data_IF_207669609183
#
_entry.id   IF_207669609183
#
_cell.length_a   1.000
_cell.length_b   1.000
_cell.length_c   1.000
_cell.angle_alpha   90.00
_cell.angle_beta   90.00
_cell.angle_gamma   90.00
#
_symmetry.space_group_name_H-M   'P 1'
#
loop_
_entity.id
_entity.type
_entity.pdbx_description
1 polymer ?
#
# COMPACT_ATOMS: atom_id res chain seq x y z
N UNK A 1 40.76 -12.75 5.18
CA UNK A 1 39.35 -12.26 5.97
C UNK A 1 38.74 -12.70 4.63
N UNK A 2 37.53 -13.29 5.26
CA UNK A 2 36.25 -13.87 4.58
C UNK A 2 35.06 -12.61 4.25
N UNK A 3 35.25 -12.58 2.68
CA UNK A 3 33.64 -12.15 2.44
C UNK A 3 33.02 -13.40 2.04
N UNK A 4 31.83 -13.66 2.93
CA UNK A 4 30.54 -14.46 2.81
C UNK A 4 30.28 -13.63 1.99
N UNK A 5 30.09 -14.27 0.28
CA UNK A 5 29.22 -14.09 -0.86
C UNK A 5 27.74 -14.19 0.15
N UNK A 6 26.93 -13.47 0.25
CA UNK A 6 25.79 -13.72 0.13
C UNK A 6 24.61 -14.24 -1.42
N UNK A 7 24.71 -15.92 -1.14
CA UNK A 7 24.38 -16.50 -2.47
C UNK A 7 22.68 -16.12 -2.01
N UNK A 8 22.31 -15.52 -3.33
CA UNK A 8 20.90 -15.36 -3.49
C UNK A 8 20.00 -16.77 -3.66
N UNK A 9 18.54 -16.63 -3.46
CA UNK A 9 18.48 -18.04 -3.32
C UNK A 9 18.35 -18.67 -4.86
N UNK A 10 18.72 -20.10 -4.63
CA UNK A 10 18.94 -20.94 -5.99
C UNK A 10 17.48 -20.39 -7.08
N UNK A 11 17.38 -20.75 -8.38
CA UNK A 11 16.49 -20.61 -9.08
C UNK A 11 15.85 -22.11 -9.44
N UNK A 12 14.37 -21.92 -8.62
CA UNK A 12 13.77 -22.85 -8.92
C UNK A 12 13.25 -23.66 -7.98
N UNK A 13 13.06 -22.82 -6.76
CA UNK A 13 12.42 -22.60 -5.95
C UNK A 13 10.85 -22.05 -6.24
N UNK A 14 9.66 -22.34 -6.30
CA UNK A 14 8.58 -21.12 -6.35
C UNK A 14 8.43 -20.43 -4.73
N UNK A 15 8.96 -18.87 -5.36
CA UNK A 15 8.65 -17.95 -4.37
C UNK A 15 7.80 -18.42 -3.64
N UNK A 16 7.63 -18.77 -2.10
CA UNK A 16 6.30 -18.94 -1.60
C UNK A 16 5.56 -17.01 -1.38
N UNK A 17 4.99 -17.14 -2.53
CA UNK A 17 4.42 -15.82 -2.82
C UNK A 17 3.44 -16.91 -2.23
N UNK A 18 3.10 -16.70 -0.75
CA UNK A 18 1.96 -16.19 -0.30
C UNK A 18 1.16 -15.36 -0.76
N UNK A 19 0.14 -15.32 -1.91
CA UNK A 19 -0.36 -14.13 -2.73
C UNK A 19 -0.04 -13.27 -1.61
N UNK A 20 0.37 -12.06 -2.28
CA UNK A 20 0.53 -10.88 -1.33
C UNK A 20 -1.19 -10.25 -0.48
N UNK A 21 -1.42 -10.81 0.46
CA UNK A 21 -2.82 -10.66 0.94
C UNK A 21 -3.10 -9.14 1.09
N UNK A 22 -4.05 -8.70 -0.12
CA UNK A 22 -4.20 -7.30 0.17
C UNK A 22 -5.76 -7.39 0.66
N UNK A 23 -5.19 -6.12 1.71
CA UNK A 23 -6.55 -5.50 2.62
C UNK A 23 -6.95 -4.34 1.97
N UNK A 24 -8.34 -4.14 1.39
CA UNK A 24 -9.28 -2.93 1.15
C UNK A 24 -9.34 -2.07 1.79
N UNK A 25 -9.29 -0.91 2.26
CA UNK A 25 -9.83 0.30 3.21
C UNK A 25 -10.41 1.30 2.64
N UNK A 26 -11.81 1.27 3.30
CA UNK A 26 -12.68 2.72 2.79
C UNK A 26 -13.30 2.94 4.35
N UNK A 27 -13.64 4.38 4.25
CA UNK A 27 -14.32 4.81 4.88
C UNK A 27 -16.20 4.07 4.71
N UNK A 28 -17.08 4.05 6.23
CA UNK A 28 -17.81 3.15 5.75
C UNK A 28 -19.18 3.57 4.50
N UNK A 29 -19.51 4.77 4.82
CA UNK A 29 -20.03 5.08 3.45
C UNK A 29 -19.02 5.37 2.46
N UNK A 30 -18.26 4.40 1.81
CA UNK A 30 -17.57 4.70 0.58
C UNK A 30 -16.69 5.77 0.05
N UNK A 31 -15.97 5.94 -0.92
CA UNK A 31 -15.06 7.21 -1.40
C UNK A 31 -16.19 8.43 -2.03
N UNK A 32 -17.22 7.58 -2.54
CA UNK A 32 -18.38 8.99 -3.25
C UNK A 32 -18.50 10.19 -2.55
N UNK A 33 -18.98 9.66 -1.23
CA UNK A 33 -19.00 11.11 -0.22
C UNK A 33 -18.18 11.40 0.65
N UNK A 34 -17.14 10.72 0.78
CA UNK A 34 -16.01 11.22 1.87
C UNK A 34 -15.24 12.56 1.72
N UNK A 35 -15.80 13.12 2.75
CA UNK A 35 -15.23 14.38 2.76
C UNK A 35 -14.23 14.93 3.23
N UNK A 36 -13.24 14.05 3.96
CA UNK A 36 -12.07 14.13 4.97
C UNK A 36 -10.77 13.73 3.63
N UNK A 37 -11.31 13.56 2.45
CA UNK A 37 -9.84 13.31 1.33
C UNK A 37 -9.07 13.89 1.27
N UNK A 38 -8.71 15.37 1.68
CA UNK A 38 -7.84 15.90 1.30
C UNK A 38 -6.97 16.00 2.51
N UNK A 39 -7.86 15.78 3.42
CA UNK A 39 -6.77 15.84 4.99
C UNK A 39 -6.27 14.35 5.10
N UNK A 40 -6.48 13.21 4.81
CA UNK A 40 -6.36 11.33 4.62
C UNK A 40 -5.07 11.48 3.59
N UNK A 41 -5.12 12.13 2.42
CA UNK A 41 -3.79 12.45 1.46
C UNK A 41 -2.72 12.84 2.06
N UNK A 42 -3.21 14.20 2.51
CA UNK A 42 -1.83 14.54 3.06
C UNK A 42 -1.56 13.87 4.59
N UNK A 43 -2.23 13.34 5.04
CA UNK A 43 -1.88 12.40 6.63
C UNK A 43 -0.91 10.99 5.86
N UNK A 44 -1.23 10.61 4.68
CA UNK A 44 -0.84 9.50 3.77
C UNK A 44 0.38 9.82 3.36
N UNK A 45 0.64 10.88 2.79
CA UNK A 45 1.95 11.48 1.92
C UNK A 45 3.09 11.76 3.19
N UNK A 46 2.69 12.36 4.31
CA UNK A 46 4.02 13.18 4.83
C UNK A 46 4.81 12.12 5.48
N UNK A 47 4.52 11.09 5.34
CA UNK A 47 5.62 9.74 5.88
C UNK A 47 5.70 8.93 4.37
N UNK A 48 5.28 9.02 2.90
CA UNK A 48 5.68 8.25 2.22
C UNK A 48 6.24 9.29 1.34
N UNK A 49 7.69 9.36 1.55
CA UNK A 49 8.91 9.70 0.47
C UNK A 49 9.91 9.22 0.34
N UNK A 50 10.14 9.37 -1.10
CA UNK A 50 11.70 8.50 -1.43
C UNK A 50 12.46 9.45 -0.97
N UNK A 51 12.71 10.61 -0.65
CA UNK A 51 13.85 11.29 0.13
C UNK A 51 14.18 10.97 1.46
N UNK A 52 13.14 9.73 2.11
CA UNK A 52 13.27 9.43 3.45
C UNK A 52 14.36 7.92 3.35
N UNK A 53 14.21 7.42 1.61
CA UNK A 53 14.68 6.31 1.75
C UNK A 53 13.95 4.67 1.84
N UNK A 54 12.92 4.91 2.58
CA UNK A 54 11.88 4.11 3.19
C UNK A 54 10.42 3.42 2.14
N UNK A 55 11.02 4.07 1.09
CA UNK A 55 9.51 3.92 0.28
C UNK A 55 10.09 4.08 -0.78
N UNK A 56 9.62 3.65 -1.66
CA UNK A 56 10.24 3.25 -3.48
C UNK A 56 8.49 3.45 -4.23
N UNK A 57 8.39 4.79 -5.05
CA UNK A 57 7.03 5.18 -5.32
C UNK A 57 7.21 4.41 -6.89
N UNK A 58 5.96 4.24 -7.31
CA UNK A 58 5.90 3.38 -8.51
C UNK A 58 4.00 3.88 -9.12
N UNK A 59 4.59 4.58 -10.28
CA UNK A 59 3.51 5.00 -10.83
C UNK A 59 3.05 4.67 -11.87
N UNK A 60 2.39 3.36 -12.33
CA UNK A 60 1.45 2.78 -13.29
C UNK A 60 0.46 3.29 -14.19
N UNK A 61 -0.22 4.44 -13.87
CA UNK A 61 -1.00 5.15 -14.75
C UNK A 61 -1.43 6.30 -14.04
N UNK A 62 -2.13 7.11 -14.83
CA UNK A 62 -2.79 8.78 -14.13
C UNK A 62 -4.03 8.04 -13.04
N UNK A 63 -4.31 7.21 -12.93
CA UNK A 63 -5.04 6.68 -11.87
C UNK A 63 -4.61 5.39 -10.68
N UNK A 64 -3.49 5.01 -10.93
CA UNK A 64 -2.60 4.19 -10.00
C UNK A 64 -1.36 4.25 -9.79
N UNK A 65 -0.94 4.43 -8.29
CA UNK A 65 -0.16 4.78 -7.57
C UNK A 65 0.19 3.45 -6.23
N UNK A 66 1.87 3.14 -6.24
CA UNK A 66 1.87 2.39 -5.60
C UNK A 66 3.07 2.30 -5.06
N UNK A 67 2.83 2.52 -3.46
CA UNK A 67 4.35 2.80 -2.55
C UNK A 67 4.87 1.41 -1.39
N UNK A 68 6.10 1.19 -2.49
CA UNK A 68 6.60 0.01 -1.26
C UNK A 68 7.53 -0.02 -0.56
N UNK A 69 7.17 -0.58 0.70
CA UNK A 69 8.40 0.10 1.77
C UNK A 69 9.37 -0.91 1.42
N UNK A 70 10.71 -0.02 1.57
CA UNK A 70 12.12 -1.03 1.36
C UNK A 70 12.65 -2.01 2.08
N UNK A 71 12.19 -2.15 3.67
CA UNK A 71 12.39 -2.77 4.47
C UNK A 71 11.91 -4.32 4.49
N UNK A 72 10.21 -4.43 4.05
CA UNK A 72 9.99 -5.34 4.11
C UNK A 72 8.89 -6.08 2.40
N UNK A 73 8.88 -5.42 1.63
CA UNK A 73 8.60 -5.03 0.73
C UNK A 73 6.91 -5.14 0.42
N UNK A 74 6.33 -4.49 1.94
CA UNK A 74 5.02 -4.44 1.87
C UNK A 74 4.63 -3.23 1.20
N UNK A 75 3.16 -3.30 0.28
CA UNK A 75 3.04 -1.60 -0.12
C UNK A 75 1.67 -1.34 -0.06
N UNK A 76 1.59 -0.67 -0.14
CA UNK A 76 0.56 0.73 -0.36
C UNK A 76 0.21 1.24 -1.58
N UNK A 77 -1.26 0.74 -2.42
CA UNK A 77 -1.68 0.42 -3.41
C UNK A 77 -2.81 2.09 -3.27
N UNK A 78 -2.63 3.08 -4.35
CA UNK A 78 -3.50 4.15 -4.12
C UNK A 78 -4.38 4.21 -5.66
N UNK A 79 -5.56 4.15 -5.58
CA UNK A 79 -6.54 4.32 -6.96
C UNK A 79 -7.08 5.21 -7.29
N UNK A 80 -6.85 6.23 -8.02
CA UNK A 80 -7.78 7.49 -8.84
C UNK A 80 -9.24 7.25 -9.04
N UNK A 81 -10.28 8.00 -9.22
CA UNK A 81 -10.90 8.50 -10.45
C UNK A 81 -10.78 10.28 -10.70
N UNK A 82 -10.68 10.39 -11.44
CA UNK A 82 -9.95 11.91 -11.54
C UNK A 82 -8.91 12.44 -10.67
N UNK A 83 -9.55 13.43 -9.91
CA UNK A 83 -8.69 13.92 -8.62
C UNK A 83 -8.83 13.46 -7.31
N UNK A 84 -9.96 12.28 -7.33
CA UNK A 84 -10.95 11.46 -5.79
C UNK A 84 -9.87 10.27 -5.81
N UNK A 85 -9.64 10.17 -4.42
CA UNK A 85 -9.35 8.77 -3.95
C UNK A 85 -10.34 8.14 -4.23
N UNK A 86 -9.66 6.80 -5.15
CA UNK A 86 -11.24 5.53 -5.26
C UNK A 86 -11.23 4.34 -4.48
N UNK A 87 -9.68 4.13 -4.10
CA UNK A 87 -9.00 2.68 -3.81
C UNK A 87 -8.12 3.11 -3.11
N UNK A 88 -7.72 2.15 -1.81
CA UNK A 88 -6.84 1.91 -1.09
C UNK A 88 -6.54 0.78 -0.44
N UNK A 89 -5.20 0.54 -0.97
CA UNK A 89 -4.60 -1.34 -0.40
C UNK A 89 -3.50 -1.68 0.60
N UNK A 90 -3.60 -2.29 1.34
CA UNK A 90 -2.59 -2.65 1.79
C UNK A 90 -2.24 -3.97 1.62
N UNK A 91 -1.18 -4.60 1.38
CA UNK A 91 -0.11 -5.99 1.28
C UNK A 91 0.58 -6.21 2.27
N UNK A 92 -0.05 -7.71 2.84
CA UNK A 92 1.09 -8.34 4.18
C UNK A 92 0.17 -7.62 5.23
N UNK A 93 1.01 -8.09 6.30
CA UNK A 93 1.61 -7.23 7.74
C UNK A 93 2.67 -6.60 8.11
N UNK A 94 3.30 -5.63 6.54
CA UNK A 94 4.31 -5.22 6.53
C UNK A 94 4.26 -3.83 7.34
N UNK A 95 5.23 -2.75 7.35
CA UNK A 95 5.16 -1.58 7.04
C UNK A 95 3.78 -0.85 6.50
N UNK A 96 3.63 -1.68 5.18
CA UNK A 96 2.33 -0.89 4.63
C UNK A 96 0.94 -0.53 5.47
N UNK A 97 0.88 -1.82 6.24
CA UNK A 97 -0.26 -1.75 7.10
C UNK A 97 -0.37 -1.49 8.44
N UNK A 98 1.29 -1.48 8.69
CA UNK A 98 1.70 -0.66 10.40
C UNK A 98 1.11 1.37 9.77
N UNK A 99 1.86 1.72 8.64
CA UNK A 99 1.74 3.24 7.89
C UNK A 99 -0.29 3.77 7.73
N UNK A 100 -0.40 2.42 7.60
CA UNK A 100 -1.79 2.95 7.33
C UNK A 100 -2.92 2.80 8.99
N UNK A 101 -1.94 1.79 9.53
CA UNK A 101 -3.06 1.37 11.04
C UNK A 101 -2.81 2.63 11.66
N UNK A 102 -1.99 3.69 11.41
CA UNK A 102 -1.30 5.00 12.32
C UNK A 102 -2.56 6.08 12.08
N UNK A 103 -3.02 6.28 10.65
CA UNK A 103 -3.69 6.93 10.52
C UNK A 103 -5.44 6.78 10.05
N UNK A 104 -5.69 5.15 10.13
CA UNK A 104 -6.80 4.96 9.90
C UNK A 104 -8.24 4.89 10.66
N UNK A 105 -7.84 5.10 11.75
CA UNK A 105 -9.04 5.42 12.84
C UNK A 105 -9.46 6.97 12.65
N UNK A 106 -8.43 8.22 12.30
CA UNK A 106 -8.73 9.27 12.92
C UNK A 106 -9.49 9.59 11.35
N UNK A 107 -9.56 8.87 10.57
CA UNK A 107 -10.23 8.84 9.13
C UNK A 107 -11.37 8.43 9.00
N UNK A 108 -11.53 7.34 10.21
CA UNK A 108 -12.92 6.15 9.89
C UNK A 108 -12.80 5.22 8.82
N UNK A 109 -11.61 4.76 8.08
CA UNK A 109 -10.98 3.55 7.90
C UNK A 109 -11.28 2.65 8.16
N UNK A 110 -12.04 1.38 7.69
CA UNK A 110 -12.01 0.11 8.13
C UNK A 110 -11.64 -0.76 7.12
N UNK A 111 -11.05 -2.00 7.29
CA UNK A 111 -10.38 -2.89 6.20
C UNK A 111 -11.81 -4.06 5.79
N UNK A 112 -11.81 -3.86 4.85
CA UNK A 112 -12.94 -4.81 3.86
C UNK A 112 -11.99 -6.26 3.13
N UNK A 113 -12.84 -6.99 2.45
CA UNK A 113 -12.18 -8.24 1.53
C UNK A 113 -12.37 -7.40 0.79
N UNK A 114 -10.93 -7.75 0.08
CA UNK A 114 -11.21 -7.29 -1.45
C UNK A 114 -12.54 -7.85 -2.07
N UNK A 115 -12.92 -6.37 -2.93
CA UNK A 115 -14.18 -7.10 -3.56
C UNK A 115 -13.66 -7.47 -4.76
N UNK A 116 -13.81 -9.10 -5.22
CA UNK A 116 -13.44 -10.02 -6.14
C UNK A 116 -14.09 -9.07 -7.20
N UNK A 117 -13.82 -8.15 -8.56
CA UNK A 117 -14.32 -7.61 -9.32
C UNK A 117 -15.04 -9.23 -10.10
N UNK A 118 -16.27 -9.15 -9.82
CA UNK A 118 -16.90 -10.54 -11.13
C UNK A 118 -17.03 -9.76 -12.33
N UNK A 119 -15.94 -9.72 -13.03
CA UNK A 119 -15.99 -9.39 -14.56
C UNK A 119 -16.88 -10.15 -15.49
#
# INVERSE_FOLDING_TARGET
MSEAKRAGPPPGEPYDSEAATWTDWAPAGGWAGYADQAALWSALCEDLSEAGGQWHCMNFSQHLTVWECCADGSAILIGYCGDRLAELQTSGSGGALRHLLAIAASFGLTPRTPTADTG
#
